data_IF_321584102984
#
_entry.id   IF_321584102984
#
_cell.length_a   1.000
_cell.length_b   1.000
_cell.length_c   1.000
_cell.angle_alpha   90.00
_cell.angle_beta   90.00
_cell.angle_gamma   90.00
#
_symmetry.space_group_name_H-M   'P 1'
#
loop_
_entity.id
_entity.type
_entity.pdbx_description
1 polymer ?
#
# COMPACT_ATOMS: atom_id res chain seq x y z
N UNK A 1 9.97 -14.05 22.68
CA UNK A 1 9.28 -13.01 22.72
C UNK A 1 10.16 -12.53 21.76
N UNK A 2 9.49 -12.03 20.63
CA UNK A 2 10.45 -11.03 19.72
C UNK A 2 10.09 -9.73 20.19
N UNK A 3 11.20 -8.90 20.02
CA UNK A 3 11.40 -7.46 20.45
C UNK A 3 10.61 -7.39 19.61
N UNK A 4 9.47 -6.17 19.83
CA UNK A 4 8.62 -5.72 19.37
C UNK A 4 8.96 -4.37 18.68
N UNK A 5 9.37 -4.16 17.33
CA UNK A 5 10.41 -3.06 17.07
C UNK A 5 9.20 -2.06 16.76
N UNK A 6 9.33 -0.62 16.78
CA UNK A 6 8.30 0.02 17.06
C UNK A 6 7.71 0.23 15.81
N UNK A 7 6.21 0.31 15.69
CA UNK A 7 5.99 0.41 13.89
C UNK A 7 5.89 1.37 13.44
N UNK A 8 6.37 2.45 14.19
CA UNK A 8 6.67 3.66 13.14
C UNK A 8 8.17 4.07 13.05
N UNK A 9 8.93 3.27 13.34
CA UNK A 9 10.34 3.51 13.26
C UNK A 9 10.74 3.82 12.08
N UNK A 10 11.71 4.90 11.93
CA UNK A 10 11.72 5.42 10.82
C UNK A 10 10.81 6.59 9.73
N UNK A 11 9.58 6.99 10.94
CA UNK A 11 8.38 7.57 9.81
C UNK A 11 9.14 9.19 9.78
N UNK A 12 9.66 9.25 10.46
CA UNK A 12 10.31 11.14 10.44
C UNK A 12 11.45 11.13 9.43
N UNK A 13 11.98 10.20 9.17
CA UNK A 13 12.90 9.83 7.91
C UNK A 13 12.41 10.21 6.34
N UNK A 14 11.27 9.81 6.30
CA UNK A 14 10.46 9.42 5.24
C UNK A 14 10.55 11.43 4.71
N UNK A 15 11.11 11.99 3.83
CA UNK A 15 10.85 13.48 3.25
C UNK A 15 9.29 13.87 2.85
N UNK A 16 8.46 13.69 3.76
CA UNK A 16 6.82 14.24 3.63
C UNK A 16 6.64 15.46 2.40
N UNK A 17 7.23 16.66 3.29
CA UNK A 17 6.73 17.72 2.70
C UNK A 17 7.99 18.08 1.32
N UNK A 18 8.29 17.04 0.84
CA UNK A 18 8.44 16.82 -0.31
C UNK A 18 7.93 15.62 -1.46
N UNK A 19 7.09 15.04 -1.06
CA UNK A 19 6.02 14.35 -1.95
C UNK A 19 4.70 15.05 -1.60
N UNK A 20 3.78 13.85 -2.69
CA UNK A 20 2.61 14.86 -2.69
C UNK A 20 1.38 13.76 -2.18
N UNK A 21 0.51 14.11 -2.05
CA UNK A 21 -0.78 13.48 -1.75
C UNK A 21 -2.00 13.78 -2.57
N UNK A 22 -3.41 13.40 -2.51
CA UNK A 22 -4.47 14.08 -3.26
C UNK A 22 -4.48 15.46 -3.11
N UNK A 23 -5.09 16.34 -1.36
CA UNK A 23 -5.04 17.34 -0.86
C UNK A 23 -3.42 18.11 -1.07
N UNK A 24 -2.43 17.80 -1.92
CA UNK A 24 -0.90 18.44 -1.88
C UNK A 24 0.08 18.31 -1.16
N UNK A 25 0.94 18.81 -0.54
CA UNK A 25 2.09 18.46 0.54
C UNK A 25 1.75 17.60 1.33
N UNK A 26 2.47 16.22 1.53
CA UNK A 26 2.00 15.00 2.71
C UNK A 26 2.64 15.56 4.30
N UNK A 27 2.67 16.62 4.03
CA UNK A 27 3.61 17.01 6.28
C UNK A 27 2.59 16.73 6.73
N UNK A 28 1.32 16.33 6.66
CA UNK A 28 0.57 15.73 7.58
C UNK A 28 0.21 14.34 7.44
N UNK A 29 0.36 13.56 6.80
CA UNK A 29 0.68 12.34 6.72
C UNK A 29 1.25 11.47 7.97
N UNK A 30 2.65 12.22 8.60
CA UNK A 30 2.92 11.37 9.36
C UNK A 30 2.45 11.49 10.98
N UNK A 31 1.54 12.66 10.69
CA UNK A 31 0.25 13.07 12.33
C UNK A 31 -0.90 12.00 11.97
N UNK A 32 -1.12 11.97 10.54
CA UNK A 32 -2.39 10.91 10.65
C UNK A 32 -2.12 9.10 11.17
N UNK A 33 -0.65 8.82 10.78
CA UNK A 33 -0.38 7.42 11.04
C UNK A 33 0.26 7.12 12.67
N UNK A 34 0.36 8.57 12.78
CA UNK A 34 0.80 8.25 14.56
C UNK A 34 -0.52 7.71 15.31
N UNK A 35 -1.97 8.78 14.82
CA UNK A 35 -2.86 9.16 15.31
C UNK A 35 -3.54 7.70 15.39
N UNK A 36 -3.73 6.70 14.20
CA UNK A 36 -4.00 5.29 14.16
C UNK A 36 -3.42 4.50 15.41
N UNK A 37 -2.47 5.00 16.31
CA UNK A 37 -1.81 4.04 17.53
C UNK A 37 -2.88 5.08 18.91
N UNK A 38 -3.65 5.89 18.49
CA UNK A 38 -4.64 6.05 19.87
C UNK A 38 -5.26 5.09 20.45
N UNK A 39 -5.59 5.52 21.95
CA UNK A 39 -6.06 5.22 22.72
C UNK A 39 -7.76 5.39 22.22
N UNK A 40 -7.85 6.64 21.98
CA UNK A 40 -9.06 6.75 21.44
C UNK A 40 -9.59 6.21 19.92
N UNK A 41 -10.81 5.74 20.01
CA UNK A 41 -11.38 4.75 19.00
C UNK A 41 -11.63 5.92 18.01
N UNK A 42 -12.54 7.23 18.25
CA UNK A 42 -13.05 8.01 17.31
C UNK A 42 -11.93 9.04 16.84
N UNK A 43 -10.38 9.34 17.38
CA UNK A 43 -9.29 9.56 16.96
C UNK A 43 -8.96 8.44 15.54
N UNK A 44 -8.82 7.41 16.21
CA UNK A 44 -8.27 6.60 14.87
C UNK A 44 -9.17 6.41 13.93
N UNK A 45 -10.94 6.37 14.13
CA UNK A 45 -10.97 6.64 12.79
C UNK A 45 -10.90 7.40 11.92
N UNK A 46 -11.11 8.90 12.74
CA UNK A 46 -10.94 10.17 11.91
C UNK A 46 -9.45 10.26 11.08
N UNK A 47 -8.42 9.55 11.86
CA UNK A 47 -7.11 9.64 10.79
C UNK A 47 -7.33 8.55 10.14
N UNK A 48 -7.90 7.20 10.33
CA UNK A 48 -7.89 6.22 9.02
C UNK A 48 -8.74 7.10 7.75
N UNK A 49 -9.72 7.75 7.84
CA UNK A 49 -10.66 8.22 6.90
C UNK A 49 -9.84 9.44 6.62
N UNK A 50 -9.09 10.37 7.16
CA UNK A 50 -8.13 11.36 6.39
C UNK A 50 -7.23 10.71 5.77
N UNK A 51 -6.16 9.51 6.21
CA UNK A 51 -5.10 8.89 5.69
C UNK A 51 -5.33 8.39 4.25
N UNK A 52 -6.81 7.69 4.27
CA UNK A 52 -7.47 6.85 2.91
C UNK A 52 -8.06 7.83 2.02
N UNK A 53 -8.18 9.39 2.45
CA UNK A 53 -8.73 10.14 1.38
C UNK A 53 -7.23 10.81 0.62
N UNK A 54 -6.06 10.90 1.52
CA UNK A 54 -4.97 11.74 1.24
C UNK A 54 -4.32 11.22 0.28
N UNK A 55 -4.16 9.57 0.85
CA UNK A 55 -3.11 8.42 -0.33
C UNK A 55 -3.80 7.40 -1.37
N UNK A 56 -5.09 7.76 -1.02
CA UNK A 56 -5.63 7.10 -1.80
C UNK A 56 -7.42 7.70 -2.37
N UNK A 57 -7.34 8.89 -2.88
CA UNK A 57 -8.75 9.21 -3.27
C UNK A 57 -9.36 8.79 -4.40
N UNK A 58 -10.22 8.04 -3.88
CA UNK A 58 -11.24 7.54 -4.47
C UNK A 58 -10.41 6.18 -5.74
N UNK A 59 -10.13 5.54 -4.61
CA UNK A 59 -9.18 4.59 -5.58
C UNK A 59 -7.72 4.87 -6.31
N UNK A 60 -7.09 6.15 -6.49
CA UNK A 60 -6.33 6.92 -7.45
C UNK A 60 -4.87 6.63 -5.76
N UNK A 61 -4.32 6.11 -6.68
CA UNK A 61 -3.48 6.39 -6.05
C UNK A 61 -2.12 7.19 -5.70
N UNK A 62 -0.97 8.32 -5.36
CA UNK A 62 -0.57 9.63 -4.91
C UNK A 62 1.04 8.96 -5.13
N UNK A 63 1.75 10.01 -5.17
CA UNK A 63 3.28 9.95 -4.56
C UNK A 63 3.82 9.35 -3.27
N UNK A 64 2.54 9.71 -2.43
CA UNK A 64 2.54 9.74 -0.88
C UNK A 64 2.57 8.10 -0.70
N UNK A 65 1.42 7.52 -1.28
CA UNK A 65 1.08 6.21 -1.27
C UNK A 65 1.79 5.29 -0.60
N UNK A 66 2.98 4.68 -1.62
CA UNK A 66 4.03 3.25 -1.17
C UNK A 66 4.67 4.17 -0.03
N UNK A 67 4.61 4.87 0.54
CA UNK A 67 5.50 5.19 1.42
C UNK A 67 4.94 5.04 2.81
N UNK A 68 3.40 4.91 3.05
CA UNK A 68 3.04 4.80 4.11
C UNK A 68 2.46 2.96 3.99
N UNK A 69 3.20 2.61 3.22
CA UNK A 69 2.68 0.76 3.23
C UNK A 69 3.34 0.07 4.34
N UNK A 70 4.95 0.32 4.26
CA UNK A 70 5.64 -0.42 5.64
C UNK A 70 4.86 -0.14 6.94
N UNK A 71 4.59 1.09 7.47
CA UNK A 71 4.15 2.04 8.77
C UNK A 71 2.45 0.94 8.88
N UNK A 72 1.97 0.86 7.94
CA UNK A 72 0.91 0.54 8.06
C UNK A 72 1.26 -1.67 7.58
N UNK A 73 1.32 -1.90 7.44
CA UNK A 73 2.17 -3.29 7.70
C UNK A 73 2.43 -3.51 8.94
N UNK A 74 3.54 -2.65 9.42
CA UNK A 74 4.25 -2.84 11.19
C UNK A 74 2.86 -2.43 11.96
N UNK A 75 2.14 -1.66 12.25
CA UNK A 75 0.79 -1.69 12.68
C UNK A 75 -0.22 -2.48 12.85
N UNK A 76 -0.23 -3.26 11.46
CA UNK A 76 -1.24 -4.30 11.34
C UNK A 76 -0.24 -5.85 11.86
N UNK A 77 0.67 -5.94 12.29
CA UNK A 77 1.24 -7.13 12.77
C UNK A 77 1.56 -6.43 14.30
N UNK A 78 1.83 -5.45 15.01
CA UNK A 78 1.48 -5.11 16.48
C UNK A 78 0.23 -5.17 17.04
N UNK A 79 0.06 -6.32 18.17
CA UNK A 79 -1.43 -6.46 18.87
C UNK A 79 -2.11 -5.18 19.94
N UNK A 80 -0.84 -4.47 19.59
CA UNK A 80 -1.34 -2.85 20.83
C UNK A 80 -2.09 -2.10 19.85
N UNK A 81 -2.00 -2.49 18.29
CA UNK A 81 -3.13 -1.33 17.73
C UNK A 81 -4.46 -1.79 18.11
N UNK A 82 -5.13 -0.51 18.08
CA UNK A 82 -6.45 -0.74 17.71
C UNK A 82 -7.04 -0.61 16.26
N UNK A 83 -8.14 -1.43 16.01
CA UNK A 83 -8.93 -1.39 14.77
C UNK A 83 -7.83 -1.93 13.66
N UNK A 84 -6.78 -3.22 13.90
CA UNK A 84 -6.34 -3.74 13.18
C UNK A 84 -6.39 -4.23 11.83
N UNK A 85 -7.79 -4.57 11.59
CA UNK A 85 -8.57 -4.96 10.13
C UNK A 85 -8.84 -3.99 9.48
N UNK A 86 -9.01 -2.73 10.22
CA UNK A 86 -9.42 -1.28 9.35
C UNK A 86 -8.30 -0.87 8.98
N UNK A 87 -6.79 -1.02 9.66
CA UNK A 87 -5.65 -0.79 8.95
C UNK A 87 -5.09 -1.62 8.11
N UNK A 88 -5.26 -3.06 7.86
CA UNK A 88 -5.16 -3.65 7.25
C UNK A 88 -6.10 -3.18 5.58
N UNK A 89 -7.44 -2.71 5.91
CA UNK A 89 -8.30 -2.24 4.81
C UNK A 89 -8.02 -1.03 4.17
N UNK A 90 -7.05 -0.21 4.99
CA UNK A 90 -6.34 0.79 4.60
C UNK A 90 -5.15 0.42 3.40
N UNK A 91 -4.45 -0.63 3.90
CA UNK A 91 -2.96 -1.20 3.25
C UNK A 91 -3.45 -1.57 2.36
N UNK A 92 -4.44 -2.67 1.57
CA UNK A 92 -5.41 -3.05 0.68
C UNK A 92 -5.46 -2.12 -0.25
N UNK A 93 -6.22 -1.21 0.09
CA UNK A 93 -6.62 0.34 -0.17
C UNK A 93 -5.65 1.29 -0.94
N UNK A 94 -4.48 1.09 -0.23
CA UNK A 94 -3.45 2.05 -0.78
C UNK A 94 -2.44 0.90 -1.86
N UNK A 95 -2.36 -0.78 -2.12
CA UNK A 95 -1.41 -1.29 -2.65
C UNK A 95 -2.58 -1.46 -3.60
N UNK A 96 -3.45 -1.89 -3.67
CA UNK A 96 -4.53 -1.91 -4.98
C UNK A 96 -5.54 -1.02 -5.40
N UNK A 97 -5.69 0.04 -4.90
CA UNK A 97 -6.57 1.17 -5.10
C UNK A 97 -7.53 0.79 -5.03
N UNK A 98 -8.90 1.17 -6.46
CA UNK A 98 -9.77 1.06 -6.62
C UNK A 98 -10.00 -0.17 -7.58
N UNK A 99 -9.25 -1.23 -8.12
CA UNK A 99 -9.00 -2.64 -8.44
C UNK A 99 -10.27 -3.25 -8.03
N UNK A 100 -10.88 -4.00 -8.51
CA UNK A 100 -12.02 -4.93 -8.34
C UNK A 100 -11.75 -6.43 -8.53
N UNK A 101 -11.72 -7.28 -7.94
CA UNK A 101 -11.72 -8.79 -8.29
C UNK A 101 -11.80 -9.55 -9.31
N UNK A 102 -12.55 -9.00 -10.11
CA UNK A 102 -13.07 -9.93 -11.06
C UNK A 102 -11.90 -9.66 -12.38
N UNK A 103 -11.28 -8.59 -11.93
CA UNK A 103 -9.50 -8.56 -12.80
C UNK A 103 -8.44 -9.50 -12.04
N UNK A 104 -9.19 -10.31 -11.92
CA UNK A 104 -7.76 -11.85 -11.50
C UNK A 104 -7.96 -12.76 -12.92
N UNK A 105 -7.17 -13.86 -13.12
CA UNK A 105 -5.77 -12.83 -12.67
C UNK A 105 -4.77 -11.80 -13.12
N UNK A 106 -4.18 -11.10 -12.51
CA UNK A 106 -3.56 -9.95 -12.48
C UNK A 106 -1.85 -9.75 -12.87
N UNK A 107 -1.65 -9.34 -13.83
CA UNK A 107 -0.05 -9.32 -14.82
C UNK A 107 0.00 -7.89 -14.55
N UNK A 108 0.75 -7.60 -13.42
CA UNK A 108 1.30 -6.13 -13.18
C UNK A 108 2.12 -5.49 -14.09
N UNK A 109 2.88 -6.70 -14.87
CA UNK A 109 4.16 -6.19 -15.84
C UNK A 109 3.05 -5.38 -16.82
N UNK A 110 1.88 -6.23 -17.57
CA UNK A 110 1.41 -5.34 -18.56
C UNK A 110 0.71 -4.15 -17.86
N UNK A 111 -0.41 -4.28 -16.91
CA UNK A 111 -1.33 -2.98 -15.98
C UNK A 111 -0.18 -2.11 -15.75
N UNK A 112 0.80 -2.38 -15.84
CA UNK A 112 2.27 -1.18 -15.22
C UNK A 112 2.34 -0.62 -16.45
N UNK A 113 2.87 -1.03 -17.44
CA UNK A 113 3.62 -0.70 -18.71
C UNK A 113 4.17 0.45 -18.80
N UNK A 114 2.61 1.60 -18.78
CA UNK A 114 3.16 3.15 -18.99
C UNK A 114 4.02 3.93 -17.89
N UNK A 115 4.43 3.05 -16.62
CA UNK A 115 4.83 3.58 -15.75
C UNK A 115 6.84 3.67 -16.25
N UNK A 116 7.02 2.67 -17.24
CA UNK A 116 8.32 2.70 -17.23
C UNK A 116 8.86 4.04 -18.86
N UNK A 117 7.27 4.65 -18.89
CA UNK A 117 7.58 5.76 -19.64
C UNK A 117 7.83 6.99 -18.96
N UNK A 118 8.12 7.27 -17.70
CA UNK A 118 7.99 8.29 -16.63
C UNK A 118 9.28 8.36 -15.69
N UNK A 119 9.87 9.02 -15.47
CA UNK A 119 10.87 8.97 -14.63
C UNK A 119 10.30 9.40 -12.84
N UNK A 120 10.98 9.59 -12.50
CA UNK A 120 10.38 9.64 -10.72
C UNK A 120 10.93 11.31 -10.64
N UNK A 121 11.29 12.13 -11.61
CA UNK A 121 11.45 13.43 -11.36
C UNK A 121 10.28 14.15 -12.45
N UNK A 122 9.94 13.16 -13.20
CA UNK A 122 8.41 13.61 -14.15
C UNK A 122 7.61 13.61 -13.62
N UNK A 123 7.51 12.47 -12.84
CA UNK A 123 6.33 12.31 -11.79
C UNK A 123 6.02 13.13 -10.51
N UNK A 124 7.12 13.54 -9.79
CA UNK A 124 7.44 14.63 -9.01
C UNK A 124 7.14 15.74 -9.53
N UNK A 125 7.42 16.23 -10.86
CA UNK A 125 6.88 17.59 -11.43
C UNK A 125 5.51 17.44 -11.84
N UNK A 126 4.73 16.51 -11.98
CA UNK A 126 3.22 16.41 -12.20
C UNK A 126 2.23 16.38 -10.75
N UNK A 127 3.23 15.97 -10.07
CA UNK A 127 2.37 16.45 -8.06
C UNK A 127 2.91 17.67 -8.15
N UNK A 128 3.48 18.09 -8.30
CA UNK A 128 3.63 19.35 -8.26
C UNK A 128 2.42 20.69 -8.91
N UNK A 129 2.46 20.13 -9.65
CA UNK A 129 1.12 21.27 -10.57
C UNK A 129 0.18 20.56 -10.60
N UNK A 130 0.14 19.45 -10.10
CA UNK A 130 -1.27 19.32 -9.78
C UNK A 130 -1.78 19.96 -7.68
N UNK A 131 -0.47 20.02 -7.50
CA UNK A 131 -0.86 20.72 -6.34
C UNK A 131 -1.47 21.56 -6.28
N UNK A 132 -0.72 22.38 -7.40
CA UNK A 132 -0.40 24.18 -7.53
C UNK A 132 -1.74 24.52 -8.24
N UNK A 133 -1.89 23.64 -8.80
CA UNK A 133 -3.55 23.58 -9.67
C UNK A 133 -3.44 24.33 -10.99
N UNK A 134 -2.09 24.30 -11.57
CA UNK A 134 -1.79 24.98 -12.75
C UNK A 134 -1.31 23.48 -13.87
N UNK A 135 -1.49 22.77 -13.91
CA UNK A 135 -0.81 21.61 -14.52
C UNK A 135 -1.47 21.36 -15.93
N UNK A 136 -2.93 22.26 -16.25
CA UNK A 136 -3.17 22.77 -17.44
C UNK A 136 -2.24 23.73 -18.35
N UNK A 137 -1.88 24.27 -17.62
CA UNK A 137 -0.98 25.74 -18.05
C UNK A 137 0.49 25.00 -18.94
N UNK A 138 0.86 23.85 -18.23
CA UNK A 138 1.78 23.07 -18.49
C UNK A 138 1.80 21.92 -19.86
N UNK A 139 1.08 22.20 -20.68
CA UNK A 139 0.96 20.70 -21.95
C UNK A 139 1.53 19.73 -21.86
N UNK A 140 3.10 20.14 -21.85
CA UNK A 140 3.87 18.80 -21.39
C UNK A 140 4.08 18.27 -20.23
N UNK A 141 3.85 18.73 -19.11
CA UNK A 141 3.82 18.04 -17.98
C UNK A 141 1.99 17.20 -17.86
N UNK A 142 1.03 18.01 -18.44
CA UNK A 142 -0.29 17.57 -18.21
C UNK A 142 -0.26 16.34 -18.99
N UNK A 143 0.35 16.05 -20.27
CA UNK A 143 0.39 14.56 -21.26
C UNK A 143 1.26 13.49 -20.47
N UNK A 144 1.97 13.96 -19.29
CA UNK A 144 2.80 12.62 -18.48
C UNK A 144 1.44 12.22 -17.27
N UNK A 145 0.35 13.00 -17.32
CA UNK A 145 -0.17 12.88 -15.95
C UNK A 145 -0.98 11.49 -15.24
N UNK A 146 -1.31 11.02 -16.78
CA UNK A 146 -1.54 9.86 -16.42
C UNK A 146 -0.94 8.33 -16.35
N UNK A 147 0.10 8.71 -17.13
CA UNK A 147 1.57 7.66 -17.15
C UNK A 147 2.24 7.70 -15.37
N UNK A 148 2.43 8.98 -15.22
CA UNK A 148 2.30 9.01 -13.59
C UNK A 148 1.53 8.52 -12.23
N UNK A 149 0.45 9.15 -12.68
CA UNK A 149 -0.54 8.30 -12.24
C UNK A 149 -0.54 6.47 -12.01
N UNK A 150 -0.40 5.93 -13.42
CA UNK A 150 0.41 4.34 -13.20
C UNK A 150 0.95 4.23 -12.50
N UNK A 151 2.62 4.99 -12.47
CA UNK A 151 3.59 4.99 -11.78
C UNK A 151 3.48 5.49 -10.56
N UNK A 152 2.60 6.02 -9.68
CA UNK A 152 2.20 6.09 -8.15
C UNK A 152 1.69 4.60 -7.75
N UNK A 153 0.69 4.36 -8.79
CA UNK A 153 0.15 2.57 -8.68
C UNK A 153 0.63 1.96 -8.64
N UNK A 154 2.01 1.55 -9.39
CA UNK A 154 3.45 0.87 -9.80
C UNK A 154 3.80 0.41 -8.28
N UNK A 155 4.01 1.79 -7.57
CA UNK A 155 5.42 1.87 -6.93
C UNK A 155 4.56 1.49 -5.81
N UNK A 156 3.54 1.24 -5.28
CA UNK A 156 2.17 1.36 -4.34
C UNK A 156 1.99 -0.09 -4.21
N UNK A 157 2.18 -0.99 -5.25
CA UNK A 157 1.52 -1.89 -5.42
C UNK A 157 2.71 -3.25 -5.34
N UNK A 158 4.01 -2.88 -5.50
CA UNK A 158 5.60 -3.30 -5.42
C UNK A 158 5.60 -2.73 -4.12
N UNK A 159 5.58 -1.84 -3.33
CA UNK A 159 5.40 -1.63 -1.78
C UNK A 159 4.41 -2.88 -1.22
N UNK A 160 3.32 -2.75 -1.19
CA UNK A 160 2.55 -3.99 -0.89
C UNK A 160 2.88 -5.16 -0.94
N UNK A 161 3.72 -5.58 -2.14
CA UNK A 161 3.45 -6.80 -2.66
C UNK A 161 5.21 -7.40 -1.72
N UNK A 162 5.97 -6.44 -0.90
CA UNK A 162 7.09 -6.73 -0.02
C UNK A 162 6.73 -7.28 1.29
N UNK A 163 5.34 -7.26 1.58
CA UNK A 163 5.20 -7.74 2.77
C UNK A 163 4.19 -9.39 2.78
N UNK A 164 4.39 -10.13 1.87
CA UNK A 164 3.44 -11.06 1.57
C UNK A 164 3.68 -11.94 3.05
N UNK A 165 4.84 -11.97 3.33
CA UNK A 165 5.28 -12.86 4.66
C UNK A 165 4.09 -12.52 6.24
N UNK A 166 3.65 -11.38 6.08
CA UNK A 166 2.97 -11.03 7.18
C UNK A 166 1.80 -11.72 6.77
N UNK A 167 1.05 -11.20 5.34
CA UNK A 167 -0.31 -11.43 5.01
C UNK A 167 -0.18 -13.05 5.21
N UNK A 168 0.48 -14.00 5.43
CA UNK A 168 0.73 -14.88 5.14
C UNK A 168 0.28 -15.59 6.94
N UNK A 169 0.82 -14.95 7.73
CA UNK A 169 0.76 -14.87 8.93
C UNK A 169 -0.82 -14.30 9.23
N UNK A 170 -1.30 -13.32 8.69
CA UNK A 170 -2.74 -12.70 9.28
C UNK A 170 -3.38 -13.60 8.94
N UNK A 171 -3.69 -14.29 8.07
CA UNK A 171 -4.53 -15.57 7.95
C UNK A 171 -5.18 -16.10 8.70
N UNK A 172 -3.59 -16.44 9.44
CA UNK A 172 -4.63 -16.98 11.51
C UNK A 172 -5.33 -15.77 11.97
N UNK A 173 -4.95 -14.56 11.92
CA UNK A 173 -5.76 -13.82 13.16
C UNK A 173 -7.12 -14.56 13.37
N UNK A 174 -7.80 -14.51 14.55
CA UNK A 174 -8.90 -14.60 14.76
C UNK A 174 -10.10 -13.72 14.44
N UNK A 175 -9.52 -12.08 13.89
CA UNK A 175 -10.73 -10.96 13.43
C UNK A 175 -10.79 -11.92 12.30
N UNK A 176 -11.44 -11.81 11.25
CA UNK A 176 -12.39 -12.29 10.04
C UNK A 176 -11.96 -11.37 9.14
N UNK A 177 -12.22 -10.71 9.87
CA UNK A 177 -12.18 -8.96 8.66
C UNK A 177 -10.60 -9.38 8.12
N UNK A 178 -9.76 -9.13 9.08
CA UNK A 178 -8.17 -8.97 8.83
C UNK A 178 -7.69 -10.42 7.96
N UNK A 179 -8.37 -11.63 8.44
CA UNK A 179 -7.27 -12.65 7.78
C UNK A 179 -8.06 -12.78 6.34
N UNK A 180 -9.21 -12.28 6.44
CA UNK A 180 -10.30 -11.43 4.96
C UNK A 180 -9.23 -11.00 3.48
N UNK A 181 -9.14 -9.58 4.00
CA UNK A 181 -7.95 -8.90 3.74
C UNK A 181 -6.81 -9.34 2.93
N UNK A 182 -6.16 -10.28 3.82
CA UNK A 182 -4.96 -10.80 3.94
C UNK A 182 -5.16 -11.77 3.13
N UNK A 183 -6.19 -12.54 2.94
CA UNK A 183 -6.30 -13.30 1.75
C UNK A 183 -6.34 -12.90 0.59
N UNK A 184 -7.06 -11.62 0.09
CA UNK A 184 -7.25 -11.01 -0.68
C UNK A 184 -5.90 -10.21 -1.02
N UNK A 185 -5.53 -9.93 -0.82
CA UNK A 185 -3.96 -9.58 -0.87
C UNK A 185 -2.75 -10.32 -1.54
N UNK A 186 -2.79 -11.55 -0.85
CA UNK A 186 -2.15 -12.62 -1.21
C UNK A 186 -2.96 -13.32 -2.53
N UNK A 187 -3.84 -13.08 -3.02
CA UNK A 187 -4.64 -13.33 -4.54
C UNK A 187 -4.08 -12.26 -5.53
N UNK A 188 -3.89 -11.02 -5.17
CA UNK A 188 -3.17 -10.22 -6.16
C UNK A 188 -1.59 -10.19 -6.55
N UNK A 189 -0.92 -10.44 -5.24
CA UNK A 189 0.31 -10.21 -5.39
C UNK A 189 0.99 -11.39 -6.48
N UNK A 190 0.29 -12.38 -6.19
CA UNK A 190 0.65 -13.79 -7.17
C UNK A 190 1.77 -14.21 -6.07
N UNK A 191 1.94 -15.74 -6.26
CA UNK A 191 3.40 -16.60 -5.19
C UNK A 191 4.36 -15.95 -5.89
N UNK A 192 5.62 -15.61 -5.20
CA UNK A 192 6.68 -15.34 -5.64
C UNK A 192 7.31 -17.04 -6.25
N UNK A 193 8.40 -16.91 -6.74
CA UNK A 193 9.08 -18.10 -7.43
C UNK A 193 9.42 -19.03 -6.55
N UNK A 194 9.71 -18.34 -5.07
CA UNK A 194 9.51 -19.30 -4.11
C UNK A 194 8.35 -20.02 -3.47
N UNK A 195 7.58 -19.49 -2.94
CA UNK A 195 6.67 -19.60 -2.89
C UNK A 195 5.28 -20.85 -3.76
N UNK A 196 6.18 -20.63 -5.17
CA UNK A 196 5.39 -21.73 -6.38
C UNK A 196 6.21 -22.56 -5.74
N UNK A 197 7.51 -22.63 -5.75
CA UNK A 197 9.10 -23.89 -5.29
C UNK A 197 8.40 -24.01 -4.32
N UNK A 198 8.10 -23.71 -2.70
CA UNK A 198 7.60 -24.53 -1.48
C UNK A 198 6.40 -25.18 -2.37
N UNK A 199 5.48 -24.84 -2.62
CA UNK A 199 3.92 -25.54 -3.52
C UNK A 199 4.34 -27.13 -3.91
N UNK A 200 5.18 -26.61 -5.34
CA UNK A 200 5.56 -28.05 -5.67
C UNK A 200 6.25 -28.96 -5.02
N UNK A 201 7.08 -28.37 -3.87
CA UNK A 201 7.95 -29.48 -2.79
C UNK A 201 6.99 -30.35 -2.34
N UNK A 202 5.97 -29.46 -1.88
CA UNK A 202 4.92 -29.69 -0.76
C UNK A 202 3.66 -31.16 -1.42
N UNK A 203 3.85 -30.68 -2.57
CA UNK A 203 3.21 -32.10 -3.66
C UNK A 203 4.04 -33.22 -3.78
N UNK A 204 4.87 -33.09 -3.52
CA UNK A 204 5.67 -34.33 -3.78
C UNK A 204 5.60 -35.31 -2.52
N UNK A 205 5.59 -35.12 -1.45
CA UNK A 205 5.53 -36.16 -0.70
C UNK A 205 4.59 -37.06 -0.34
N UNK A 206 4.51 -37.68 -1.66
CA UNK A 206 3.56 -39.37 -1.56
C UNK A 206 3.91 -40.06 -0.58
N UNK A 207 2.98 -40.53 0.83
CA UNK A 207 3.43 -41.53 1.61
C UNK A 207 3.99 -42.91 1.08
N UNK A 208 5.14 -43.59 1.35
CA UNK A 208 5.62 -44.62 1.39
C UNK A 208 4.91 -45.65 1.80
N UNK A 209 4.46 -46.54 0.86
CA UNK A 209 3.43 -47.35 1.16
C UNK A 209 4.12 -48.35 1.98
N UNK A 210 3.79 -49.01 3.28
CA UNK A 210 3.86 -50.31 4.37
C UNK A 210 4.31 -51.85 3.45
#
# INVERSE_FOLDING_TARGET
>A
MTASTDPLAGLDRVPWGSLHHAYGPADDVPGQVRALRSTHAPTRRRALSELAGAVCHQGTRWEASRHVVPFLAALADDPATGDRAAVVGLLRAVALGGRRDDALPFDPRRAFAAADGVTADQAALVARHLAAGDLCEHDGVAGLADDAAVRWAADAFQAGARHTDRYVRWLAEPDPQLAGYAAELLAWFGPDEAALAGLVASGSSSPTPC
#
